data_IF_674885651788
#
_entry.id   IF_674885651788
#
_cell.length_a   1.000
_cell.length_b   1.000
_cell.length_c   1.000
_cell.angle_alpha   90.00
_cell.angle_beta   90.00
_cell.angle_gamma   90.00
#
_symmetry.space_group_name_H-M   'P 1'
#
loop_
_entity.id
_entity.type
_entity.pdbx_description
1 polymer ?
#
# COMPACT_ATOMS: atom_id res chain seq x y z
N UNK A 1 -0.27 7.22 -30.97
CA UNK A 1 -0.86 7.71 -29.55
C UNK A 1 -0.17 7.89 -28.18
N UNK A 2 -0.69 8.47 -27.61
CA UNK A 2 0.01 8.40 -25.97
C UNK A 2 -0.65 7.33 -25.58
N UNK A 3 -2.05 6.97 -25.24
CA UNK A 3 -3.26 6.09 -25.28
C UNK A 3 -2.03 4.75 -25.99
N UNK A 4 -2.53 4.71 -26.77
CA UNK A 4 -1.95 3.06 -27.62
C UNK A 4 0.02 2.78 -26.74
N UNK A 5 0.57 4.01 -26.58
CA UNK A 5 2.11 3.66 -25.97
C UNK A 5 1.60 2.93 -24.32
N UNK A 6 0.57 3.93 -23.73
CA UNK A 6 0.64 3.44 -22.31
C UNK A 6 0.03 1.78 -22.16
N UNK A 7 -0.89 1.60 -23.58
CA UNK A 7 -1.85 0.09 -23.22
C UNK A 7 -0.48 -1.06 -23.83
N UNK A 8 0.41 -0.55 -24.74
CA UNK A 8 1.54 -1.38 -25.26
C UNK A 8 2.35 -1.44 -24.11
N UNK A 9 2.73 -0.48 -23.51
CA UNK A 9 3.83 -0.37 -22.27
C UNK A 9 2.91 -0.98 -20.90
N UNK A 10 1.80 -1.25 -20.34
CA UNK A 10 0.66 -1.89 -19.55
C UNK A 10 1.39 -1.01 -18.16
N UNK A 11 2.01 0.30 -17.93
CA UNK A 11 2.04 0.79 -17.25
C UNK A 11 0.83 1.85 -16.56
N UNK A 12 0.56 1.54 -15.40
CA UNK A 12 -0.53 2.07 -14.55
C UNK A 12 0.18 2.99 -13.69
N UNK A 13 0.65 4.34 -13.83
CA UNK A 13 1.26 5.48 -13.10
C UNK A 13 2.65 5.15 -12.75
N UNK A 14 2.89 5.89 -11.84
CA UNK A 14 4.72 6.45 -11.87
C UNK A 14 5.08 7.10 -12.40
N UNK A 15 6.04 7.36 -12.76
CA UNK A 15 7.11 8.57 -13.54
C UNK A 15 7.49 7.93 -15.19
N UNK A 16 6.65 8.49 -16.19
CA UNK A 16 7.16 8.57 -17.39
C UNK A 16 8.42 9.79 -17.86
N UNK A 17 9.23 9.09 -18.55
CA UNK A 17 10.32 9.99 -19.21
C UNK A 17 10.02 9.79 -20.95
N UNK A 18 10.20 11.18 -21.80
CA UNK A 18 9.90 11.17 -23.10
C UNK A 18 11.16 12.29 -23.19
N UNK A 19 12.13 11.20 -23.95
CA UNK A 19 13.05 11.74 -25.01
C UNK A 19 12.89 11.91 -26.24
N UNK A 20 13.50 13.01 -26.53
CA UNK A 20 13.56 14.43 -27.45
C UNK A 20 12.08 14.70 -27.83
N UNK A 21 11.12 15.11 -26.80
CA UNK A 21 10.14 15.37 -26.74
C UNK A 21 9.34 16.52 -27.57
N UNK A 22 10.38 17.20 -28.56
CA UNK A 22 9.77 18.48 -29.44
C UNK A 22 8.40 19.13 -28.65
N UNK A 23 7.50 19.54 -29.23
CA UNK A 23 7.01 20.35 -29.12
C UNK A 23 5.69 20.39 -28.04
N UNK A 24 6.52 19.17 -27.13
CA UNK A 24 5.60 18.50 -26.16
C UNK A 24 4.13 18.04 -26.03
N UNK A 25 3.50 17.67 -27.18
CA UNK A 25 2.24 17.52 -27.42
C UNK A 25 2.07 16.10 -26.53
N UNK A 26 3.19 14.97 -27.27
CA UNK A 26 2.92 13.75 -26.97
C UNK A 26 3.62 13.74 -25.42
N UNK A 27 4.62 14.47 -24.75
CA UNK A 27 4.83 14.59 -23.53
C UNK A 27 3.46 14.81 -22.33
N UNK A 28 2.44 15.72 -22.64
CA UNK A 28 1.49 16.32 -22.16
C UNK A 28 0.23 15.05 -22.41
N UNK A 29 0.49 14.67 -23.52
CA UNK A 29 -0.86 13.57 -23.56
C UNK A 29 -0.53 12.03 -22.81
N UNK A 30 0.90 11.94 -22.65
CA UNK A 30 1.27 10.75 -21.66
C UNK A 30 0.89 10.45 -20.47
N UNK A 31 0.72 11.98 -19.99
CA UNK A 31 -0.22 11.94 -18.14
C UNK A 31 -2.11 11.95 -18.87
N UNK A 32 -2.33 10.55 -18.95
CA UNK A 32 -3.66 10.25 -19.11
C UNK A 32 -4.36 10.20 -17.78
N UNK A 33 -4.35 10.43 -16.38
CA UNK A 33 -4.43 10.99 -15.08
C UNK A 33 -3.50 11.07 -14.07
N UNK A 34 -3.79 11.46 -12.73
CA UNK A 34 -3.31 12.28 -11.76
C UNK A 34 -2.18 11.08 -11.09
N UNK A 35 -2.22 9.72 -11.76
CA UNK A 35 -0.90 8.79 -11.51
C UNK A 35 0.03 8.43 -12.16
N UNK A 36 0.02 9.34 -13.26
CA UNK A 36 1.39 9.81 -13.58
C UNK A 36 2.12 11.18 -13.67
N UNK A 37 3.24 11.10 -13.23
CA UNK A 37 4.47 12.34 -13.59
C UNK A 37 5.18 12.25 -14.77
N UNK A 38 4.90 13.33 -14.89
CA UNK A 38 5.81 12.66 -16.75
C UNK A 38 6.83 14.24 -16.84
N UNK A 39 8.11 13.33 -17.41
CA UNK A 39 9.16 14.32 -17.07
C UNK A 39 9.67 14.38 -18.94
N UNK A 40 9.64 15.25 -20.10
CA UNK A 40 10.13 15.03 -21.57
C UNK A 40 11.77 15.98 -21.33
N UNK A 41 12.45 15.65 -21.78
CA UNK A 41 13.82 16.04 -22.39
C UNK A 41 13.77 16.16 -23.38
N UNK A 42 14.88 16.99 -24.23
CA UNK A 42 15.30 17.79 -25.25
C UNK A 42 16.45 18.33 -25.11
N UNK A 43 17.56 18.35 -26.49
CA UNK A 43 18.70 18.79 -26.59
C UNK A 43 18.72 20.10 -27.08
N UNK A 44 17.43 20.39 -28.47
CA UNK A 44 16.77 21.64 -28.50
C UNK A 44 16.37 22.49 -27.24
N UNK A 45 17.14 23.90 -26.99
CA UNK A 45 16.16 24.52 -26.24
C UNK A 45 15.19 25.55 -26.58
N UNK A 46 14.81 25.13 -28.53
CA UNK A 46 13.75 25.98 -29.13
C UNK A 46 12.21 25.17 -28.78
N UNK A 47 12.67 23.55 -28.65
CA UNK A 47 11.89 22.19 -28.56
C UNK A 47 11.09 22.66 -26.91
N UNK A 48 12.23 22.91 -25.89
CA UNK A 48 12.05 23.01 -24.70
C UNK A 48 11.37 24.07 -24.39
N UNK A 49 11.44 25.28 -25.24
CA UNK A 49 10.58 26.34 -24.91
C UNK A 49 9.20 26.07 -25.54
N UNK A 50 8.69 25.72 -26.78
CA UNK A 50 7.83 25.59 -27.35
C UNK A 50 6.77 24.82 -26.55
N UNK A 51 7.52 23.32 -26.09
CA UNK A 51 6.72 22.41 -25.03
C UNK A 51 6.11 22.87 -23.63
N UNK A 52 7.29 23.53 -23.20
CA UNK A 52 7.01 24.43 -21.91
C UNK A 52 5.67 25.22 -22.21
N UNK A 53 5.40 26.51 -23.02
CA UNK A 53 4.64 26.99 -23.60
C UNK A 53 3.35 26.14 -23.79
N UNK A 54 3.54 25.02 -23.81
CA UNK A 54 1.95 23.91 -24.66
C UNK A 54 1.81 23.27 -23.32
N UNK A 55 2.65 22.67 -22.38
CA UNK A 55 1.82 22.44 -21.30
C UNK A 55 1.58 23.37 -20.47
N UNK A 56 2.01 24.67 -20.01
CA UNK A 56 1.56 25.83 -19.73
C UNK A 56 -0.16 26.21 -19.89
N UNK A 57 -0.47 25.88 -21.12
CA UNK A 57 -1.27 26.39 -21.87
C UNK A 57 -2.33 25.49 -21.57
N UNK A 58 -2.01 23.89 -21.01
CA UNK A 58 -2.68 23.39 -20.66
C UNK A 58 -3.30 23.11 -19.44
N UNK A 59 -2.64 24.27 -17.97
CA UNK A 59 -2.18 24.15 -16.74
C UNK A 59 -1.93 22.71 -16.25
N UNK A 60 -0.91 22.14 -16.95
CA UNK A 60 -0.37 21.06 -16.39
C UNK A 60 0.72 20.79 -15.89
N UNK A 61 1.66 22.22 -15.54
CA UNK A 61 2.93 22.37 -15.38
C UNK A 61 3.26 22.08 -14.02
N UNK A 62 4.22 21.73 -13.67
CA UNK A 62 4.71 20.53 -12.41
C UNK A 62 4.08 19.12 -11.92
N UNK A 63 3.62 19.05 -13.53
CA UNK A 63 2.76 17.26 -13.14
C UNK A 63 3.60 16.92 -14.63
N UNK A 64 3.50 17.74 -15.57
CA UNK A 64 3.99 17.26 -16.67
C UNK A 64 5.14 18.36 -16.60
N UNK A 65 6.33 18.16 -16.84
CA UNK A 65 7.55 19.26 -16.84
C UNK A 65 8.70 18.77 -18.08
N UNK A 66 9.31 20.02 -18.88
CA UNK A 66 10.44 19.67 -19.47
C UNK A 66 11.61 20.19 -19.26
N UNK A 67 12.87 19.61 -19.64
CA UNK A 67 13.83 20.33 -19.01
C UNK A 67 15.28 20.08 -20.41
N UNK A 68 16.03 20.96 -20.61
CA UNK A 68 17.09 21.23 -21.58
C UNK A 68 18.24 19.54 -20.70
N UNK A 69 18.77 19.20 -21.61
CA UNK A 69 19.38 18.11 -21.26
C UNK A 69 21.05 17.84 -22.23
N UNK A 70 22.01 16.96 -21.72
CA UNK A 70 23.17 16.53 -22.65
C UNK A 70 23.07 15.78 -23.69
N UNK A 71 21.82 14.73 -23.61
CA UNK A 71 22.04 14.09 -25.02
C UNK A 71 22.12 12.72 -24.64
N UNK A 72 23.29 12.44 -23.44
CA UNK A 72 23.91 11.10 -23.01
C UNK A 72 23.64 10.51 -21.57
N UNK A 73 23.49 10.87 -21.16
CA UNK A 73 23.00 10.66 -19.46
C UNK A 73 21.68 11.14 -19.38
N UNK A 74 20.98 9.91 -18.95
CA UNK A 74 19.64 10.10 -17.74
C UNK A 74 19.85 10.75 -16.85
N UNK A 75 19.13 12.25 -16.20
CA UNK A 75 19.13 13.06 -14.94
C UNK A 75 18.45 12.43 -13.76
N UNK A 76 18.51 10.93 -13.45
CA UNK A 76 17.75 10.54 -12.87
C UNK A 76 18.89 9.35 -12.26
N UNK A 77 18.54 8.78 -10.84
CA UNK A 77 18.98 7.73 -9.83
C UNK A 77 18.45 6.49 -10.41
N UNK A 78 19.43 5.10 -10.47
CA UNK A 78 18.69 4.11 -10.60
C UNK A 78 17.29 3.65 -10.53
N UNK A 79 16.28 2.62 -11.05
CA UNK A 79 15.47 1.79 -10.57
C UNK A 79 14.13 3.22 -10.30
N UNK A 80 13.96 4.39 -10.65
CA UNK A 80 13.31 5.21 -10.61
C UNK A 80 11.90 5.57 -11.85
N UNK A 81 12.27 5.28 -12.97
CA UNK A 81 11.30 5.40 -14.26
C UNK A 81 10.57 4.60 -14.47
N UNK A 82 9.23 4.67 -14.21
CA UNK A 82 8.26 3.40 -14.81
C UNK A 82 7.88 2.88 -16.48
N UNK A 83 7.82 4.21 -17.34
CA UNK A 83 8.25 3.98 -18.64
C UNK A 83 9.63 5.66 -19.42
N UNK A 84 9.89 4.85 -19.89
CA UNK A 84 10.88 5.39 -20.91
C UNK A 84 9.93 5.11 -22.15
N UNK A 85 9.73 6.48 -23.11
CA UNK A 85 9.34 6.94 -24.25
C UNK A 85 10.18 7.64 -25.38
N UNK A 86 10.55 7.26 -26.77
CA UNK A 86 11.53 7.83 -27.50
C UNK A 86 11.16 7.11 -28.69
N UNK A 87 11.28 8.02 -30.04
CA UNK A 87 11.45 7.69 -31.18
C UNK A 87 12.60 7.02 -31.59
N UNK A 88 13.82 7.45 -31.16
CA UNK A 88 15.24 7.15 -30.81
C UNK A 88 15.91 7.67 -29.73
N UNK A 89 16.56 6.77 -29.68
CA UNK A 89 17.82 7.18 -28.32
C UNK A 89 18.77 8.19 -28.31
N UNK A 90 18.86 8.58 -29.44
CA UNK A 90 20.04 9.22 -30.10
C UNK A 90 21.41 8.68 -29.36
N UNK A 91 22.30 9.42 -28.49
CA UNK A 91 23.39 9.11 -27.86
C UNK A 91 23.32 8.48 -26.60
N UNK A 92 21.91 8.48 -26.34
CA UNK A 92 21.61 7.62 -24.93
C UNK A 92 21.68 6.05 -25.17
N UNK A 93 22.64 5.04 -24.32
CA UNK A 93 22.45 3.91 -24.85
C UNK A 93 21.32 3.05 -24.12
N UNK A 94 20.94 1.68 -24.31
CA UNK A 94 20.33 0.85 -23.76
C UNK A 94 20.42 0.85 -22.29
N UNK A 95 21.71 0.69 -22.30
CA UNK A 95 22.05 0.23 -20.47
C UNK A 95 21.97 1.13 -19.48
N UNK A 96 21.86 2.70 -20.14
CA UNK A 96 21.31 3.94 -19.50
C UNK A 96 20.22 3.83 -18.96
N UNK A 97 19.38 3.47 -20.14
CA UNK A 97 17.67 3.23 -20.26
C UNK A 97 17.61 2.44 -18.83
N UNK A 98 18.18 1.46 -19.10
CA UNK A 98 17.93 -0.32 -18.33
C UNK A 98 18.05 0.29 -16.79
N UNK A 99 19.02 1.39 -16.60
CA UNK A 99 20.10 1.93 -15.19
C UNK A 99 18.75 2.16 -14.75
N UNK A 100 17.79 3.49 -15.28
CA UNK A 100 17.19 4.24 -14.50
C UNK A 100 15.55 3.62 -14.62
N UNK A 101 15.25 2.48 -15.13
CA UNK A 101 14.38 1.84 -15.21
C UNK A 101 13.73 1.53 -13.97
N UNK A 102 12.93 1.71 -13.24
CA UNK A 102 12.36 0.72 -12.36
C UNK A 102 12.01 -0.62 -12.51
N UNK A 103 12.35 -1.30 -11.64
CA UNK A 103 11.76 -2.96 -11.77
C UNK A 103 10.28 -2.89 -12.19
N UNK A 104 10.18 -4.17 -13.40
CA UNK A 104 9.31 -3.83 -13.86
C UNK A 104 8.62 -2.91 -14.95
N UNK A 105 9.85 -1.73 -14.64
CA UNK A 105 9.80 -0.68 -15.59
C UNK A 105 9.76 -0.81 -17.50
N UNK A 106 9.06 -0.03 -18.52
CA UNK A 106 9.32 -0.25 -19.71
C UNK A 106 10.19 0.96 -20.20
N UNK A 107 10.76 0.34 -21.74
CA UNK A 107 11.58 1.15 -22.53
C UNK A 107 9.91 1.27 -23.64
N UNK A 108 9.80 1.87 -24.16
CA UNK A 108 9.03 1.91 -25.26
C UNK A 108 9.45 2.90 -26.32
N UNK A 109 10.93 1.87 -27.36
CA UNK A 109 11.59 2.89 -28.68
C UNK A 109 10.94 2.54 -29.31
N UNK A 110 10.78 3.60 -30.37
CA UNK A 110 10.83 3.13 -31.46
C UNK A 110 9.72 2.19 -32.15
N UNK A 111 8.54 2.00 -31.43
CA UNK A 111 7.86 1.18 -31.47
C UNK A 111 8.19 -0.04 -30.25
N UNK A 112 9.16 -0.27 -30.06
CA UNK A 112 9.41 -1.47 -29.47
C UNK A 112 9.18 -1.31 -28.22
N UNK A 113 9.08 -2.81 -27.25
CA UNK A 113 9.27 -2.78 -26.20
C UNK A 113 10.29 -3.34 -25.32
N UNK A 114 10.51 -2.94 -24.60
CA UNK A 114 11.50 -3.81 -23.80
C UNK A 114 11.34 -3.95 -22.37
N UNK A 115 10.92 -4.46 -21.18
CA UNK A 115 11.00 -4.30 -19.77
C UNK A 115 12.14 -5.10 -18.63
N UNK A 116 12.65 -3.93 -17.91
CA UNK A 116 13.58 -4.23 -17.03
C UNK A 116 12.60 -5.27 -16.23
N UNK A 117 13.50 -6.80 -16.33
CA UNK A 117 12.93 -7.75 -15.05
C UNK A 117 13.50 -7.29 -13.42
N UNK A 118 12.40 -7.51 -12.64
CA UNK A 118 12.42 -7.22 -10.86
C UNK A 118 13.92 -8.33 -10.68
N UNK A 119 14.36 -7.95 -9.96
CA UNK A 119 15.40 -8.58 -9.40
C UNK A 119 14.86 -9.78 -8.62
N UNK A 120 15.22 -10.88 -8.47
CA UNK A 120 14.49 -11.93 -7.17
C UNK A 120 15.11 -11.93 -5.82
N UNK A 121 16.16 -10.96 -5.43
CA UNK A 121 16.94 -10.72 -4.38
C UNK A 121 15.65 -9.59 -3.68
N UNK A 122 14.97 -9.07 -4.23
CA UNK A 122 14.14 -8.12 -3.84
C UNK A 122 12.94 -8.11 -3.33
N UNK A 123 12.49 -8.42 -2.15
CA UNK A 123 11.36 -9.05 -1.21
C UNK A 123 10.34 -8.01 -1.40
N UNK A 124 8.91 -8.82 -0.85
CA UNK A 124 7.71 -7.95 -0.34
C UNK A 124 7.77 -8.11 0.95
N UNK A 125 6.35 -7.19 1.41
CA UNK A 125 6.15 -6.93 2.39
C UNK A 125 4.38 -6.66 3.10
N UNK A 126 4.17 -8.10 2.81
CA UNK A 126 2.28 -8.09 1.82
C UNK A 126 1.67 -8.17 3.36
N UNK A 127 2.45 -8.18 4.97
CA UNK A 127 1.64 -8.14 5.45
C UNK A 127 2.29 -7.75 6.71
N UNK A 128 1.46 -6.86 7.96
CA UNK A 128 2.21 -5.91 8.99
C UNK A 128 3.30 -6.35 9.44
N UNK A 129 3.54 -7.84 9.86
CA UNK A 129 4.71 -9.06 10.03
C UNK A 129 5.34 -9.60 9.22
N UNK A 130 5.23 -8.65 7.99
CA UNK A 130 5.80 -9.72 6.97
C UNK A 130 4.89 -10.15 6.01
N UNK A 131 4.70 -11.13 6.39
CA UNK A 131 3.78 -12.67 5.85
C UNK A 131 2.61 -13.16 6.54
N UNK A 132 1.94 -13.74 6.25
CA UNK A 132 0.89 -14.81 7.15
C UNK A 132 1.59 -15.52 8.24
N UNK A 133 2.72 -15.72 8.57
CA UNK A 133 3.06 -16.56 9.50
C UNK A 133 3.60 -15.69 10.58
N UNK A 134 3.55 -14.73 10.40
CA UNK A 134 3.43 -13.27 11.36
C UNK A 134 4.86 -13.09 12.34
N UNK A 135 6.38 -13.68 11.34
CA UNK A 135 7.16 -14.14 11.54
C UNK A 135 7.96 -12.76 10.81
N UNK A 136 8.22 -11.80 11.32
CA UNK A 136 8.88 -9.86 11.30
C UNK A 136 10.09 -10.06 10.75
N UNK A 137 10.22 -10.99 9.92
CA UNK A 137 11.56 -11.23 8.91
C UNK A 137 11.28 -11.23 7.28
N UNK A 138 12.54 -10.25 6.98
CA UNK A 138 12.24 -10.14 5.33
C UNK A 138 13.30 -11.08 4.74
N UNK A 139 13.08 -11.94 3.70
CA UNK A 139 14.18 -12.20 2.73
C UNK A 139 14.95 -11.77 1.75
N UNK A 140 14.91 -9.98 2.22
CA UNK A 140 15.52 -8.84 0.99
C UNK A 140 16.92 -9.79 1.38
N UNK A 141 17.44 -9.49 0.10
CA UNK A 141 19.36 -9.73 -0.27
C UNK A 141 19.19 -8.82 -1.25
N UNK A 142 18.80 -7.88 -1.48
CA UNK A 142 19.07 -6.53 -2.40
C UNK A 142 19.83 -5.23 -1.44
N UNK A 143 20.20 -5.60 -0.46
CA UNK A 143 21.26 -5.07 0.85
C UNK A 143 22.50 -4.85 0.45
N UNK A 144 22.20 -3.57 0.40
CA UNK A 144 23.57 -2.73 0.96
C UNK A 144 24.06 -1.65 2.03
N UNK A 145 25.01 -1.05 2.07
CA UNK A 145 25.49 0.07 2.82
C UNK A 145 24.46 1.13 2.80
N UNK A 146 23.71 1.28 3.51
CA UNK A 146 23.00 3.15 2.68
C UNK A 146 23.72 4.31 2.36
N UNK A 147 23.71 4.88 1.13
CA UNK A 147 24.36 5.52 0.70
C UNK A 147 24.09 7.24 0.42
N UNK A 148 22.36 6.78 0.05
CA UNK A 148 21.53 7.78 -0.55
C UNK A 148 20.07 7.31 -0.03
N UNK A 149 19.16 8.46 -0.14
CA UNK A 149 17.71 8.32 -0.39
C UNK A 149 17.19 8.13 -1.72
N UNK A 150 16.52 7.34 -2.10
CA UNK A 150 15.68 6.28 -3.33
C UNK A 150 14.86 7.42 -3.53
N UNK A 151 13.98 7.85 -2.86
CA UNK A 151 12.89 9.70 -3.26
C UNK A 151 12.49 9.73 -1.47
N UNK A 152 12.42 11.26 -1.51
CA UNK A 152 11.11 11.65 -0.35
C UNK A 152 10.42 12.14 -0.64
N UNK A 153 8.41 11.66 -0.11
CA UNK A 153 7.88 11.99 -0.81
C UNK A 153 6.68 12.50 0.92
N UNK A 154 5.35 13.38 0.10
CA UNK A 154 4.69 13.56 1.01
C UNK A 154 3.99 12.48 1.78
N UNK A 155 3.11 12.78 3.10
CA UNK A 155 3.51 14.32 3.79
C UNK A 155 5.12 14.22 4.60
N UNK A 156 5.58 15.17 4.42
CA UNK A 156 6.69 15.62 5.23
C UNK A 156 6.69 15.34 6.41
N UNK A 157 5.80 15.63 7.66
CA UNK A 157 5.21 15.11 8.89
C UNK A 157 3.64 14.64 9.18
N UNK A 158 3.87 14.22 10.46
CA UNK A 158 2.49 14.07 10.59
C UNK A 158 2.45 14.87 11.73
N UNK A 159 1.24 15.03 11.98
CA UNK A 159 0.49 16.34 12.48
C UNK A 159 1.22 16.24 14.06
N UNK A 160 1.73 15.49 14.70
CA UNK A 160 1.40 15.22 16.34
C UNK A 160 2.71 14.11 16.44
N UNK A 161 3.48 14.26 17.25
CA UNK A 161 3.82 12.60 18.33
C UNK A 161 3.71 12.87 19.90
N UNK A 162 2.59 13.14 20.32
CA UNK A 162 2.36 13.43 21.70
C UNK A 162 1.11 12.61 21.94
N UNK A 163 0.28 12.39 20.81
CA UNK A 163 -0.74 11.33 20.18
C UNK A 163 -0.65 10.36 19.38
N UNK A 164 -1.43 9.93 19.32
CA UNK A 164 -1.96 8.83 18.42
C UNK A 164 -1.06 8.98 16.53
N UNK A 165 0.08 7.84 16.64
CA UNK A 165 0.70 8.27 15.39
C UNK A 165 -0.12 9.00 13.61
N UNK A 166 0.08 9.95 13.16
CA UNK A 166 -0.18 10.06 11.88
C UNK A 166 -0.16 8.68 10.87
N UNK A 167 0.98 7.89 10.89
CA UNK A 167 1.51 6.71 10.14
C UNK A 167 0.75 5.53 11.01
N UNK A 168 -0.28 4.54 10.43
CA UNK A 168 -1.12 3.17 11.04
C UNK A 168 -0.68 1.79 10.81
N UNK A 169 -0.37 1.88 9.27
CA UNK A 169 -0.37 0.62 8.46
C UNK A 169 0.57 0.88 7.52
N UNK A 170 1.58 -0.13 7.09
CA UNK A 170 2.37 0.08 5.81
C UNK A 170 2.51 -1.53 5.26
N UNK A 171 2.72 -1.66 4.00
CA UNK A 171 2.90 -2.78 3.67
C UNK A 171 3.01 -2.47 1.92
N UNK A 172 3.89 -3.78 1.54
CA UNK A 172 4.08 -3.84 0.01
C UNK A 172 4.53 -5.18 -0.50
N UNK A 173 3.56 -4.81 -2.03
CA UNK A 173 3.27 -5.63 -2.98
C UNK A 173 3.56 -5.04 -4.46
N UNK A 174 4.36 -5.81 -5.54
CA UNK A 174 4.50 -5.99 -6.36
C UNK A 174 5.03 -4.05 -7.05
N UNK A 175 5.63 -3.88 -6.25
CA UNK A 175 6.12 -2.39 -6.29
C UNK A 175 5.81 -1.15 -6.21
N UNK A 176 4.64 -1.39 -5.17
CA UNK A 176 4.03 -0.50 -4.27
C UNK A 176 4.17 -0.75 -3.24
N UNK A 177 3.70 0.55 -2.80
CA UNK A 177 3.90 0.72 -1.32
C UNK A 177 2.09 1.14 -0.72
N UNK A 178 1.78 0.77 -0.07
CA UNK A 178 0.23 1.02 0.49
C UNK A 178 0.68 1.34 2.12
N UNK A 179 -0.33 2.54 2.52
CA UNK A 179 -0.09 2.84 3.54
C UNK A 179 -1.14 3.33 4.28
N UNK A 180 -1.64 3.37 5.94
CA UNK A 180 -2.87 4.10 6.00
C UNK A 180 -2.20 5.58 7.23
N UNK A 181 -2.86 6.38 6.46
CA UNK A 181 -2.03 7.63 7.05
C UNK A 181 -3.49 8.67 7.73
N UNK A 182 -2.90 9.82 8.35
CA UNK A 182 -3.82 10.88 8.46
C UNK A 182 -3.11 12.29 8.33
N UNK A 183 -3.79 13.17 7.44
CA UNK A 183 -3.13 14.04 6.50
C UNK A 183 -3.82 15.63 6.77
N UNK A 184 -4.52 15.59 8.14
CA UNK A 184 -5.30 17.09 8.28
C UNK A 184 -3.91 18.28 8.95
N UNK A 185 -4.12 19.15 8.38
CA UNK A 185 -3.79 20.58 8.84
C UNK A 185 -2.86 20.50 10.33
N UNK A 186 -1.40 20.88 10.54
CA UNK A 186 -0.70 20.46 11.35
C UNK A 186 -0.86 21.75 12.72
N UNK A 187 -1.44 22.70 12.64
CA UNK A 187 -1.82 23.85 13.00
C UNK A 187 -2.46 23.54 14.58
N UNK A 188 -3.47 22.61 15.01
CA UNK A 188 -3.79 22.15 16.19
C UNK A 188 -3.72 20.83 16.20
N UNK A 189 -3.94 20.16 17.12
CA UNK A 189 -4.31 19.08 17.66
C UNK A 189 -6.22 18.72 17.85
N UNK A 190 -7.17 19.77 18.15
CA UNK A 190 -7.96 19.91 17.67
C UNK A 190 -9.14 19.53 16.43
N UNK A 191 -7.62 20.09 15.25
CA UNK A 191 -9.22 19.75 13.74
C UNK A 191 -9.36 18.01 14.09
N UNK A 192 -10.34 17.80 13.41
CA UNK A 192 -10.70 16.17 13.04
C UNK A 192 -9.91 15.71 11.97
N UNK A 193 -9.31 14.49 12.19
CA UNK A 193 -8.47 13.70 11.83
C UNK A 193 -8.91 13.30 10.27
N UNK A 194 -7.92 13.22 9.26
CA UNK A 194 -8.15 13.05 8.06
C UNK A 194 -7.77 11.94 7.59
N UNK A 195 -7.78 10.41 7.50
CA UNK A 195 -7.69 9.19 7.27
C UNK A 195 -7.86 8.89 6.05
N UNK A 196 -6.70 8.65 5.45
CA UNK A 196 -6.72 7.70 3.87
C UNK A 196 -5.91 6.35 3.59
N UNK A 197 -6.24 5.80 2.72
CA UNK A 197 -5.46 4.36 1.99
C UNK A 197 -4.67 5.18 1.24
N UNK A 198 -3.22 5.47 1.23
CA UNK A 198 -2.58 5.49 -0.44
C UNK A 198 -1.67 4.30 -0.64
N UNK A 199 -1.59 3.88 -2.25
CA UNK A 199 -0.42 3.33 -2.87
C UNK A 199 0.13 4.95 -3.67
N UNK A 200 1.59 4.03 -3.51
CA UNK A 200 2.54 4.86 -3.90
C UNK A 200 3.45 4.20 -4.89
N UNK A 201 3.71 4.52 -6.30
CA UNK A 201 4.86 3.47 -6.61
C UNK A 201 6.05 3.82 -6.08
N UNK A 202 6.86 2.24 -5.31
CA UNK A 202 7.93 2.11 -4.29
C UNK A 202 9.00 2.55 -4.21
N UNK A 203 9.86 3.12 -6.17
CA UNK A 203 11.17 3.16 -6.42
C UNK A 203 10.68 4.81 -6.83
N UNK A 204 10.07 5.59 -6.79
CA UNK A 204 10.23 6.59 -7.17
C UNK A 204 9.00 8.10 -6.20
N UNK A 205 8.22 7.33 -5.38
CA UNK A 205 7.30 7.76 -4.66
C UNK A 205 6.17 8.45 -5.02
N UNK A 206 6.08 8.31 -6.39
CA UNK A 206 4.73 8.86 -6.93
C UNK A 206 3.64 8.46 -6.33
N UNK A 207 2.67 9.28 -5.91
CA UNK A 207 0.93 8.78 -5.45
C UNK A 207 0.77 8.61 -6.63
N UNK A 208 -0.20 6.96 -6.66
CA UNK A 208 -0.85 6.60 -7.41
C UNK A 208 -2.04 6.72 -7.47
N UNK A 209 -3.03 6.85 -5.97
CA UNK A 209 -4.11 6.93 -5.51
C UNK A 209 -4.30 7.42 -4.48
N UNK A 210 -5.31 7.99 -3.86
CA UNK A 210 -5.94 7.93 -2.45
C UNK A 210 -7.24 7.76 -2.07
N UNK A 211 -7.24 6.65 -0.89
CA UNK A 211 -8.97 6.44 -1.08
C UNK A 211 -9.37 7.06 0.83
N UNK A 212 -10.06 7.64 0.85
CA UNK A 212 -10.54 8.22 2.21
C UNK A 212 -10.90 7.05 2.88
N UNK A 213 -10.89 7.34 4.65
CA UNK A 213 -11.60 6.53 5.43
C UNK A 213 -11.48 7.32 6.33
N UNK A 214 -13.08 7.55 6.26
CA UNK A 214 -13.97 8.40 7.24
C UNK A 214 -13.80 8.42 8.75
N UNK A 215 -13.35 6.90 9.25
CA UNK A 215 -13.28 6.60 10.42
C UNK A 215 -12.50 5.72 11.04
N UNK A 216 -11.15 5.85 10.93
CA UNK A 216 -9.49 5.07 11.19
C UNK A 216 -9.67 4.49 12.53
N UNK A 217 -9.38 5.59 13.27
CA UNK A 217 -9.50 5.56 14.80
C UNK A 217 -9.95 6.79 15.70
N UNK A 218 -10.03 6.71 17.30
CA UNK A 218 -10.47 7.75 17.75
C UNK A 218 -9.27 9.28 17.52
N UNK A 219 -9.98 10.28 17.86
CA UNK A 219 -9.32 11.48 18.02
C UNK A 219 -8.36 11.60 19.06
N UNK A 220 -7.46 12.31 19.53
CA UNK A 220 -6.73 12.75 20.67
C UNK A 220 -6.23 11.39 21.85
N UNK A 221 -6.58 10.09 21.20
CA UNK A 221 -5.74 9.04 21.55
C UNK A 221 -4.38 9.23 21.90
N UNK A 222 -3.84 8.98 23.49
CA UNK A 222 -2.34 8.99 23.77
C UNK A 222 -1.36 8.75 23.24
N UNK A 223 -0.02 8.70 22.93
CA UNK A 223 0.66 8.10 22.50
C UNK A 223 0.98 6.96 23.01
N UNK A 224 1.65 5.98 22.00
CA UNK A 224 1.70 4.22 22.34
C UNK A 224 0.41 3.48 22.79
N UNK A 225 -0.88 4.48 22.73
CA UNK A 225 -2.44 3.55 23.58
C UNK A 225 -3.66 3.62 21.91
N UNK A 226 -3.92 2.57 22.29
CA UNK A 226 -4.89 2.58 20.71
C UNK A 226 -4.83 0.99 20.95
N UNK A 227 -5.60 0.84 19.73
CA UNK A 227 -5.89 -0.79 19.43
C UNK A 227 -4.13 -1.42 18.48
N UNK A 228 -4.33 -2.39 19.07
CA UNK A 228 -3.49 -3.38 18.45
C UNK A 228 -3.81 -3.88 17.00
N UNK A 229 -4.65 -3.80 16.95
CA UNK A 229 -5.44 -4.27 16.12
C UNK A 229 -5.29 -3.49 14.33
N UNK A 230 -5.33 -2.26 14.75
CA UNK A 230 -5.16 -0.84 12.93
C UNK A 230 -4.33 -1.35 12.04
N UNK A 231 -3.24 -1.68 12.41
CA UNK A 231 -2.00 -2.40 11.37
C UNK A 231 -2.45 -3.72 10.79
N UNK A 232 -3.55 -4.43 11.13
CA UNK A 232 -3.68 -5.62 10.94
C UNK A 232 -4.58 -5.73 9.94
N UNK A 233 -5.21 -4.38 9.54
CA UNK A 233 -6.43 -4.26 8.77
C UNK A 233 -5.96 -4.14 7.58
N UNK A 234 -4.43 -3.88 6.75
CA UNK A 234 -4.07 -4.08 5.91
C UNK A 234 -2.94 -5.01 5.22
N UNK A 235 -3.79 -5.47 4.10
CA UNK A 235 -2.60 -6.48 3.53
C UNK A 235 -2.54 -5.93 2.13
N UNK A 236 -1.73 -6.25 1.17
CA UNK A 236 -0.96 -6.13 -0.23
C UNK A 236 -0.82 -7.38 -0.66
N UNK A 237 -1.14 -8.53 -1.71
CA UNK A 237 -0.72 -9.58 -2.31
C UNK A 237 -0.47 -9.75 -3.60
N UNK A 238 0.13 -9.55 -4.87
CA UNK A 238 0.16 -9.16 -6.21
C UNK A 238 -0.34 -7.58 -6.19
N UNK A 239 -1.72 -8.17 -7.13
CA UNK A 239 -2.80 -6.76 -7.77
C UNK A 239 -3.65 -6.55 -6.85
N UNK A 240 -3.75 -6.91 -5.80
CA UNK A 240 -4.89 -7.10 -4.49
C UNK A 240 -4.22 -6.43 -3.23
N UNK A 241 -5.07 -5.27 -2.61
CA UNK A 241 -5.06 -4.47 -1.82
C UNK A 241 -6.26 -5.19 -0.80
N UNK A 242 -5.80 -6.02 0.48
CA UNK A 242 -7.18 -6.22 1.31
C UNK A 242 -7.03 -5.38 2.69
N UNK A 243 -8.36 -4.68 2.71
CA UNK A 243 -8.69 -3.39 3.86
C UNK A 243 -9.89 -3.34 4.08
N UNK A 244 -10.08 -2.86 5.70
CA UNK A 244 -11.12 -2.37 5.67
C UNK A 244 -11.55 -0.92 5.46
N UNK A 245 -12.07 0.00 4.77
CA UNK A 245 -12.79 1.44 4.41
C UNK A 245 -13.00 1.99 5.31
N UNK A 246 -13.37 1.40 6.83
CA UNK A 246 -13.78 2.13 7.71
C UNK A 246 -13.50 1.16 8.69
N UNK A 247 -13.41 1.95 10.10
CA UNK A 247 -13.65 0.71 11.78
C UNK A 247 -14.48 -0.08 11.44
N UNK A 248 -15.22 -0.28 10.94
CA UNK A 248 -16.66 -0.99 10.86
C UNK A 248 -16.69 -1.84 10.11
N UNK A 249 -16.31 -1.36 8.61
CA UNK A 249 -16.96 -1.48 7.85
C UNK A 249 -16.12 -3.20 7.21
N UNK A 250 -16.80 -3.50 6.65
CA UNK A 250 -16.14 -4.54 5.48
C UNK A 250 -14.81 -5.34 5.06
N UNK A 251 -14.43 -6.11 4.84
CA UNK A 251 -13.15 -6.48 4.17
C UNK A 251 -13.68 -5.85 2.64
N UNK A 252 -12.69 -5.65 2.08
CA UNK A 252 -12.52 -5.05 1.15
C UNK A 252 -11.73 -5.26 0.31
N UNK A 253 -11.47 -5.93 -0.95
CA UNK A 253 -10.52 -5.74 -2.21
C UNK A 253 -10.35 -4.61 -3.09
N UNK A 254 -9.25 -3.82 -3.21
CA UNK A 254 -9.11 -2.99 -4.02
C UNK A 254 -8.16 -3.78 -5.13
N UNK A 255 -8.08 -2.69 -6.42
CA UNK A 255 -7.05 -2.89 -7.76
C UNK A 255 -5.73 -2.44 -6.91
N UNK A 256 -5.19 -3.03 -7.19
CA UNK A 256 -3.40 -2.37 -6.42
C UNK A 256 -3.11 -1.13 -7.20
N UNK A 257 -3.06 -0.75 -8.50
CA UNK A 257 -2.63 -0.26 -9.53
C UNK A 257 -3.33 1.24 -9.36
N UNK A 258 -5.10 1.06 -9.13
CA UNK A 258 -5.73 2.13 -9.60
C UNK A 258 -6.68 2.69 -8.41
N UNK A 259 -6.46 1.56 -7.30
CA UNK A 259 -7.29 2.01 -5.70
C UNK A 259 -9.27 1.94 -6.09
N UNK A 260 -9.54 0.97 -7.08
CA UNK A 260 -10.62 0.92 -7.51
C UNK A 260 -11.33 -0.80 -6.84
N UNK A 261 -12.74 -0.61 -6.08
CA UNK A 261 -13.13 -1.29 -5.44
C UNK A 261 -12.85 -2.57 -6.27
N UNK A 262 -12.88 -3.95 -6.07
CA UNK A 262 -12.95 -5.02 -7.45
C UNK A 262 -14.05 -5.88 -6.34
N UNK A 263 -13.50 -5.99 -5.41
CA UNK A 263 -14.82 -7.11 -4.39
C UNK A 263 -14.78 -6.28 -2.20
N UNK A 264 -16.24 -6.45 -2.05
CA UNK A 264 -16.55 -6.29 -0.78
C UNK A 264 -17.39 -7.64 -0.25
N UNK A 265 -16.28 -8.21 0.87
CA UNK A 265 -16.90 -9.37 1.78
C UNK A 265 -17.88 -9.40 1.97
N UNK A 266 -19.23 -10.49 1.96
CA UNK A 266 -20.38 -10.71 2.99
C UNK A 266 -19.72 -11.21 4.27
N UNK A 267 -20.35 -10.87 5.34
CA UNK A 267 -20.13 -11.34 6.70
C UNK A 267 -19.22 -10.80 7.48
N UNK A 268 -18.48 -10.33 6.46
CA UNK A 268 -16.98 -9.89 7.21
C UNK A 268 -17.02 -8.28 7.92
N UNK A 269 -18.52 -7.71 8.03
CA UNK A 269 -18.42 -6.29 8.53
C UNK A 269 -17.62 -6.57 10.00
N UNK A 270 -16.65 -5.50 10.66
CA UNK A 270 -16.09 -5.45 11.85
C UNK A 270 -14.54 -6.19 11.63
N UNK A 271 -14.09 -6.37 10.77
CA UNK A 271 -13.02 -7.48 10.97
C UNK A 271 -12.07 -6.47 11.36
N UNK A 272 -11.02 -7.26 12.46
CA UNK A 272 -10.38 -6.57 12.88
C UNK A 272 -8.42 -7.10 12.65
N UNK A 273 -8.99 -8.47 11.95
CA UNK A 273 -7.61 -8.66 11.63
C UNK A 273 -7.61 -9.59 10.09
N UNK A 274 -6.42 -9.08 9.22
CA UNK A 274 -6.81 -9.81 7.80
C UNK A 274 -5.27 -10.91 7.75
N UNK A 275 -4.98 -12.06 7.30
CA UNK A 275 -4.38 -12.80 6.33
C UNK A 275 -4.58 -13.06 4.85
N UNK A 276 -3.77 -13.22 4.08
CA UNK A 276 -3.90 -13.43 2.87
C UNK A 276 -2.93 -14.75 2.38
N UNK A 277 -2.65 -15.84 2.14
CA UNK A 277 -1.64 -16.70 1.76
C UNK A 277 -2.79 -17.33 0.91
N UNK A 278 -2.12 -18.08 -0.35
CA UNK A 278 -2.38 -18.70 -1.20
C UNK A 278 -3.84 -18.46 -1.81
N UNK A 279 -4.48 -17.85 -2.09
CA UNK A 279 -5.40 -17.21 -2.77
C UNK A 279 -6.34 -17.79 -1.59
N UNK A 280 -6.91 -17.50 -0.17
CA UNK A 280 -7.48 -17.68 0.70
C UNK A 280 -7.08 -16.74 1.83
N UNK A 281 -8.14 -16.27 2.63
CA UNK A 281 -8.04 -14.96 3.41
C UNK A 281 -8.51 -15.63 4.62
N UNK A 282 -7.36 -15.33 5.99
CA UNK A 282 -8.38 -15.73 7.20
C UNK A 282 -8.18 -14.48 7.99
N UNK A 283 -9.20 -14.10 8.47
CA UNK A 283 -10.19 -13.17 9.20
C UNK A 283 -10.75 -13.39 10.40
N UNK A 284 -10.35 -12.32 11.61
CA UNK A 284 -10.78 -12.21 12.84
C UNK A 284 -11.96 -11.21 12.86
N UNK A 285 -12.98 -11.52 12.99
CA UNK A 285 -14.32 -10.49 13.17
C UNK A 285 -15.02 -10.39 14.28
N UNK A 286 -15.27 -9.31 14.42
CA UNK A 286 -15.60 -9.03 15.90
C UNK A 286 -17.51 -9.32 15.12
N UNK A 287 -17.81 -10.16 16.75
CA UNK A 287 -19.52 -11.05 16.59
C UNK A 287 -20.17 -9.27 16.26
N UNK A 288 -21.52 -9.84 15.73
CA UNK A 288 -22.70 -8.77 16.11
C UNK A 288 -23.00 -8.21 16.96
N UNK A 289 -23.16 -6.51 17.19
CA UNK A 289 -23.54 -6.29 18.29
C UNK A 289 -22.67 -6.04 19.60
N UNK A 290 -21.11 -7.26 18.99
CA UNK A 290 -20.11 -6.50 20.14
C UNK A 290 -19.36 -5.32 19.99
N UNK A 291 -18.62 -4.79 20.85
CA UNK A 291 -17.92 -3.44 20.27
C UNK A 291 -16.74 -4.08 19.74
N UNK A 292 -15.91 -3.31 19.09
CA UNK A 292 -14.63 -3.18 18.34
C UNK A 292 -13.57 -3.15 19.72
N UNK A 293 -12.74 -3.86 19.50
CA UNK A 293 -11.80 -4.15 20.78
C UNK A 293 -10.98 -2.47 20.46
N UNK A 294 -11.22 -1.48 19.59
CA UNK A 294 -11.14 -0.34 19.58
C UNK A 294 -12.82 0.28 18.87
N UNK A 295 -13.18 0.44 19.82
CA UNK A 295 -14.59 0.75 19.71
C UNK A 295 -14.01 2.64 19.56
N UNK A 296 -14.76 3.38 18.01
CA UNK A 296 -14.32 4.14 17.71
C UNK A 296 -15.58 5.39 18.57
N UNK A 297 -16.59 5.14 19.38
CA UNK A 297 -17.62 5.80 20.17
C UNK A 297 -17.39 5.77 21.51
N UNK A 298 -16.43 5.26 22.19
CA UNK A 298 -15.89 4.67 23.08
C UNK A 298 -14.70 6.35 23.19
N UNK A 299 -15.31 7.50 24.37
CA UNK A 299 -14.68 8.68 24.47
C UNK A 299 -14.34 8.16 25.70
N UNK A 300 -12.95 8.59 26.13
CA UNK A 300 -11.88 7.96 27.50
C UNK A 300 -11.93 9.45 27.99
N UNK A 301 -12.60 9.49 29.23
CA UNK A 301 -12.65 11.20 30.23
C UNK A 301 -10.90 11.22 30.75
N UNK A 302 -10.10 10.72 30.75
CA UNK A 302 -8.89 10.19 31.50
C UNK A 302 -8.07 9.22 31.33
N UNK A 303 -7.06 8.93 31.79
CA UNK A 303 -5.50 8.22 31.89
C UNK A 303 -5.82 6.92 32.27
N UNK A 304 -7.33 6.98 33.57
CA UNK A 304 -7.33 5.91 34.42
C UNK A 304 -8.07 5.41 33.16
N UNK A 305 -8.94 5.63 32.33
CA UNK A 305 -9.81 4.90 31.66
C UNK A 305 -9.41 4.59 30.91
N UNK A 306 -8.92 4.96 30.51
CA UNK A 306 -7.13 4.32 28.80
C UNK A 306 -6.88 3.09 29.55
N UNK A 307 -6.65 2.99 30.92
CA UNK A 307 -5.62 1.92 31.17
C UNK A 307 -6.25 0.71 31.60
N UNK A 308 -7.30 1.21 32.00
CA UNK A 308 -8.57 0.33 32.52
C UNK A 308 -9.13 -0.36 31.21
N UNK A 309 -9.52 0.42 30.36
CA UNK A 309 -10.08 0.08 28.77
C UNK A 309 -8.82 -1.63 28.31
N UNK A 310 -7.36 -1.05 28.71
CA UNK A 310 -6.41 -1.85 27.85
C UNK A 310 -6.72 -3.32 28.52
N UNK A 311 -6.83 -3.38 29.58
CA UNK A 311 -7.02 -4.60 30.45
C UNK A 311 -8.49 -5.08 30.74
N UNK A 312 -9.30 -4.53 29.85
CA UNK A 312 -10.81 -4.96 29.84
C UNK A 312 -10.51 -6.27 29.10
N UNK A 313 -11.26 -6.95 29.67
CA UNK A 313 -11.61 -8.64 28.79
C UNK A 313 -12.59 -8.45 27.33
N UNK A 314 -13.03 -7.32 27.21
CA UNK A 314 -13.43 -6.71 25.40
C UNK A 314 -11.82 -6.90 24.57
N UNK A 315 -10.21 -7.06 25.14
CA UNK A 315 -9.11 -6.89 24.52
C UNK A 315 -8.98 -8.86 24.30
N UNK A 316 -9.02 -9.37 25.39
CA UNK A 316 -8.38 -10.63 25.99
C UNK A 316 -9.57 -11.89 25.61
N UNK A 317 -10.85 -11.59 25.80
CA UNK A 317 -11.46 -12.45 26.27
C UNK A 317 -12.59 -12.34 25.35
N UNK A 318 -12.61 -11.16 24.79
CA UNK A 318 -14.16 -11.21 23.42
C UNK A 318 -14.01 -11.73 22.46
N UNK A 319 -15.74 -12.82 22.18
CA UNK A 319 -15.83 -13.44 21.07
C UNK A 319 -15.59 -13.14 19.93
N UNK A 320 -14.93 -14.19 18.85
CA UNK A 320 -14.52 -13.65 17.37
C UNK A 320 -15.02 -14.76 16.27
N UNK A 321 -15.29 -14.22 15.52
CA UNK A 321 -15.20 -14.88 14.70
C UNK A 321 -14.06 -15.34 13.46
N UNK A 322 -12.71 -16.17 13.60
CA UNK A 322 -12.36 -16.78 12.53
C UNK A 322 -12.88 -17.33 11.27
N UNK A 323 -12.69 -16.91 10.38
CA UNK A 323 -13.21 -17.70 9.29
C UNK A 323 -11.94 -17.68 7.88
N UNK A 324 -12.12 -18.56 6.97
CA UNK A 324 -11.71 -18.27 5.85
C UNK A 324 -12.67 -18.33 4.16
N UNK A 325 -12.06 -17.30 3.42
CA UNK A 325 -12.72 -16.93 2.58
C UNK A 325 -11.94 -17.48 1.71
N UNK A 326 -12.29 -17.33 0.38
CA UNK A 326 -11.59 -17.84 -1.48
C UNK A 326 -11.42 -16.28 -1.45
N UNK A 327 -10.47 -15.77 -1.68
CA UNK A 327 -10.07 -14.19 -1.89
C UNK A 327 -10.97 -13.87 -2.93
N UNK A 328 -10.76 -14.56 -4.66
CA UNK A 328 -11.20 -14.27 -5.63
C UNK A 328 -12.74 -14.50 -5.76
N UNK A 329 -13.28 -15.74 -5.18
CA UNK A 329 -14.87 -15.48 -5.10
C UNK A 329 -15.28 -15.16 -4.18
N UNK A 330 -14.60 -14.78 -3.06
CA UNK A 330 -15.58 -14.33 -1.85
C UNK A 330 -15.96 -14.92 -1.29
N UNK A 331 -16.27 -16.77 -1.76
CA UNK A 331 -17.19 -17.98 -0.74
C UNK A 331 -16.45 -18.12 0.43
N UNK A 332 -16.87 -18.38 1.35
CA UNK A 332 -16.66 -18.55 3.24
C UNK A 332 -16.97 -19.95 2.52
N UNK A 333 -15.05 -20.78 3.06
CA UNK A 333 -14.95 -21.75 3.25
C UNK A 333 -15.57 -22.63 4.98
N UNK A 334 -15.05 -22.12 5.32
CA UNK A 334 -15.32 -22.38 6.86
C UNK A 334 -15.28 -20.72 8.05
N UNK A 335 -15.72 -21.03 8.95
CA UNK A 335 -16.04 -20.09 9.98
C UNK A 335 -16.06 -21.17 11.46
N UNK A 336 -15.60 -20.29 12.16
CA UNK A 336 -15.78 -20.66 13.79
C UNK A 336 -15.34 -19.90 14.76
N UNK A 337 -16.63 -19.83 15.77
CA UNK A 337 -16.37 -18.89 16.71
C UNK A 337 -15.24 -19.07 17.88
N UNK A 338 -14.20 -18.26 18.34
CA UNK A 338 -13.46 -18.45 19.27
C UNK A 338 -13.08 -17.23 20.06
N UNK A 339 -12.60 -17.45 21.01
CA UNK A 339 -11.20 -16.53 21.44
C UNK A 339 -10.34 -16.22 21.06
N UNK A 340 -10.20 -14.73 20.83
CA UNK A 340 -8.54 -14.63 19.89
C UNK A 340 -7.73 -13.25 20.19
N UNK A 341 -6.53 -13.55 20.84
CA UNK A 341 -5.66 -12.55 21.36
C UNK A 341 -5.25 -11.71 20.27
N UNK A 342 -5.81 -10.78 20.40
CA UNK A 342 -4.75 -9.60 18.83
C UNK A 342 -3.77 -9.82 18.74
N UNK A 343 -3.41 -9.74 17.33
CA UNK A 343 -1.90 -10.54 16.99
C UNK A 343 -1.77 -11.66 16.77
N UNK A 344 -2.12 -12.37 17.19
CA UNK A 344 -2.16 -13.55 17.66
C UNK A 344 -2.40 -14.68 16.05
N UNK A 345 -3.47 -14.29 15.37
CA UNK A 345 -3.77 -14.84 14.32
C UNK A 345 -2.26 -15.21 13.23
N UNK A 346 -2.16 -16.46 12.35
CA UNK A 346 -0.97 -16.67 11.76
C UNK A 346 -1.35 -18.10 10.98
N UNK A 347 -1.21 -17.77 9.95
CA UNK A 347 -1.74 -18.95 8.81
C UNK A 347 -0.05 -19.34 8.07
N UNK A 348 -0.49 -20.59 7.53
CA UNK A 348 0.62 -21.34 6.91
C UNK A 348 -0.06 -22.03 5.46
N UNK A 349 0.48 -22.74 4.80
CA UNK A 349 0.22 -23.58 3.79
C UNK A 349 -0.88 -24.84 4.09
N UNK A 350 -0.85 -25.47 5.29
CA UNK A 350 -1.97 -26.53 6.10
C UNK A 350 -2.33 -26.08 7.60
N UNK A 351 -2.36 -24.93 8.01
CA UNK A 351 -2.60 -24.46 9.34
C UNK A 351 -3.11 -23.39 9.63
N UNK A 352 -3.85 -22.85 10.38
CA UNK A 352 -4.18 -21.52 11.35
C UNK A 352 -4.26 -21.60 12.61
N UNK A 353 -3.21 -20.65 13.12
CA UNK A 353 -2.74 -20.44 14.41
C UNK A 353 -3.39 -19.78 15.11
N UNK A 354 -3.91 -18.84 16.70
CA UNK A 354 -3.91 -18.23 17.37
C UNK A 354 -4.40 -18.61 18.74
N UNK A 355 -3.91 -17.59 19.57
CA UNK A 355 -4.02 -17.82 20.90
C UNK A 355 -5.37 -17.30 21.57
N UNK A 356 -6.25 -18.31 22.10
CA UNK A 356 -7.26 -17.65 22.43
C UNK A 356 -7.73 -17.75 24.23
N UNK A 357 -6.50 -16.96 24.77
CA UNK A 357 -6.71 -16.64 25.72
C UNK A 357 -6.11 -17.45 27.06
N UNK A 358 -6.02 -19.06 26.75
CA UNK A 358 -5.58 -19.65 27.66
C UNK A 358 -4.49 -20.68 27.07
N UNK A 359 -4.82 -21.17 25.66
CA UNK A 359 -3.80 -21.96 24.62
C UNK A 359 -3.65 -21.28 23.11
N UNK A 360 -2.31 -22.15 22.51
CA UNK A 360 -2.62 -21.55 21.38
C UNK A 360 -3.86 -22.87 20.86
N UNK A 361 -3.94 -22.88 19.43
CA UNK A 361 -5.22 -23.48 18.88
C UNK A 361 -4.87 -23.12 17.52
N UNK A 362 -4.25 -24.74 17.18
CA UNK A 362 -4.35 -24.66 15.45
C UNK A 362 -4.81 -25.70 15.02
N UNK A 363 -5.67 -25.19 13.57
CA UNK A 363 -6.85 -25.66 12.93
C UNK A 363 -6.43 -25.71 11.57
N UNK A 364 -7.00 -27.25 10.76
CA UNK A 364 -7.08 -27.66 9.59
C UNK A 364 -7.58 -26.27 8.89
N UNK A 365 -6.41 -25.76 7.88
CA UNK A 365 -6.26 -24.54 7.02
C UNK A 365 -8.09 -24.51 5.94
N UNK A 366 -8.04 -26.38 5.77
CA UNK A 366 -9.30 -26.27 4.55
C UNK A 366 -10.36 -26.34 5.19
N UNK A 367 -11.08 -26.36 6.16
CA UNK A 367 -12.07 -26.94 6.75
C UNK A 367 -12.16 -26.03 8.65
N UNK A 368 -11.05 -25.66 9.10
CA UNK A 368 -11.47 -25.26 10.32
C UNK A 368 -11.38 -25.95 11.30
N UNK A 369 -11.30 -27.53 10.89
CA UNK A 369 -11.31 -28.39 12.70
C UNK A 369 -9.94 -28.16 13.22
N UNK A 370 -10.35 -28.51 14.29
CA UNK A 370 -9.12 -28.59 15.71
C UNK A 370 -8.23 -29.41 14.97
N UNK A 371 -6.50 -29.18 15.03
CA UNK A 371 -5.72 -30.26 14.82
C UNK A 371 -4.97 -30.52 16.20
N UNK A 372 -5.10 -29.17 16.85
CA UNK A 372 -4.37 -29.86 18.02
C UNK A 372 -4.85 -28.47 19.05
N UNK A 373 -4.32 -28.44 20.56
CA UNK A 373 -4.63 -27.17 21.16
C UNK A 373 -3.06 -26.88 22.00
N UNK A 374 -2.22 -26.11 22.02
CA UNK A 374 -1.33 -26.44 23.35
C UNK A 374 -1.80 -26.75 24.91
N UNK A 375 -1.10 -27.12 25.71
CA UNK A 375 -1.47 -26.42 27.40
C UNK A 375 -1.44 -25.43 27.26
N UNK A 376 -2.47 -24.81 28.46
CA UNK A 376 -2.56 -23.43 29.10
C UNK A 376 -1.32 -22.65 29.14
N UNK A 377 -1.49 -22.11 28.09
CA UNK A 377 -0.02 -20.89 28.57
C UNK A 377 -0.38 -19.64 29.33
N UNK A 378 0.66 -19.13 30.80
CA UNK A 378 0.17 -18.42 31.53
C UNK A 378 -0.07 -16.57 30.93
#
# INVERSE_FOLDING_TARGET
TAQQILDAAGVKGGLIVHIGCGDGKLTAALRANDSYLVHGLDTDPKNVEAARKHIASLGLYGKVTVEPWSGKGLPYIENSVNLVVADALGGVTMDEVMRVLAPNGVAYIGGKKTVKPRAKAIDEWTHYLYDASNNAVSHDTAIAPLTRFQWLGSPRYSRHHDHMSGASAMVSANGRLFYVFEDSPRASILTPPQWFLAARDAFNGTVLWRRPIEKWHEHLTPLKSGPQILTRRLVAVGDRVYVTLNIDAPLTALDAATGKTLRTYDGTKATEEILCHNGVLFLSVAAEGQPLRSDPKRVYPGLAEIRAAVTDPLWTDAPRTVMAVEAESGKLLWKKESKVVSMSLAADGQRVLFHDGERIQCLDRRNGQNLWASEPLP
#
